data_IF_594320298179
#
_entry.id   IF_594320298179
#
_cell.length_a   1.000
_cell.length_b   1.000
_cell.length_c   1.000
_cell.angle_alpha   90.00
_cell.angle_beta   90.00
_cell.angle_gamma   90.00
#
_symmetry.space_group_name_H-M   'P 1'
#
loop_
_entity.id
_entity.type
_entity.pdbx_description
1 polymer ?
#
# COMPACT_ATOMS: atom_id res chain seq x y z
N UNK A 1 1.56 23.56 -12.49
CA UNK A 1 1.14 23.89 -11.04
C UNK A 1 0.83 22.17 -10.33
N UNK A 2 0.39 22.26 -9.21
CA UNK A 2 0.19 21.23 -8.33
C UNK A 2 -1.32 20.52 -8.52
N UNK A 3 -2.20 21.17 -9.10
CA UNK A 3 -3.49 20.77 -9.76
C UNK A 3 -3.11 20.07 -11.28
N UNK A 4 -1.67 19.90 -11.94
CA UNK A 4 -1.37 19.12 -13.09
C UNK A 4 -1.38 17.45 -12.69
N UNK A 5 -2.61 16.51 -12.66
CA UNK A 5 -2.38 15.19 -13.09
C UNK A 5 -1.64 15.41 -14.12
N UNK A 6 -0.06 14.55 -14.67
CA UNK A 6 0.74 14.87 -15.34
C UNK A 6 -0.04 14.83 -16.39
N UNK A 7 -0.55 15.05 -17.41
CA UNK A 7 -1.20 15.23 -18.78
C UNK A 7 -1.47 13.83 -18.85
N UNK A 8 -2.87 13.38 -18.94
CA UNK A 8 -3.41 11.82 -19.18
C UNK A 8 -3.74 11.19 -20.66
N UNK A 9 -2.98 12.16 -21.24
CA UNK A 9 -2.91 12.59 -22.74
C UNK A 9 -1.76 12.98 -23.51
N UNK A 10 -0.69 12.72 -22.51
CA UNK A 10 1.16 13.15 -22.72
C UNK A 10 0.93 14.51 -23.68
N UNK A 11 0.16 15.75 -23.91
CA UNK A 11 0.22 16.18 -24.78
C UNK A 11 0.96 17.52 -24.55
N UNK A 12 1.50 17.66 -23.19
CA UNK A 12 2.46 18.54 -22.97
C UNK A 12 3.28 18.26 -21.61
N UNK A 13 4.70 18.01 -22.61
CA UNK A 13 5.93 17.78 -22.32
C UNK A 13 6.44 18.66 -21.39
N UNK A 14 6.45 18.39 -20.07
CA UNK A 14 6.60 19.11 -18.97
C UNK A 14 8.75 19.84 -18.91
N UNK A 15 9.40 19.08 -19.93
CA UNK A 15 10.69 19.22 -20.01
C UNK A 15 11.33 20.64 -20.13
N UNK A 16 9.70 21.29 -21.35
CA UNK A 16 9.63 22.66 -21.96
C UNK A 16 8.98 23.69 -21.14
N UNK A 17 8.92 22.98 -19.87
CA UNK A 17 7.98 23.80 -18.82
C UNK A 17 9.15 24.75 -17.52
N UNK A 18 9.75 22.83 -17.75
CA UNK A 18 10.20 23.74 -15.78
C UNK A 18 11.81 22.34 -16.18
N UNK A 19 13.06 22.97 -16.06
CA UNK A 19 13.72 21.73 -15.64
C UNK A 19 13.85 21.12 -14.18
N UNK A 20 13.42 21.58 -13.13
CA UNK A 20 13.15 20.56 -12.27
C UNK A 20 11.80 19.63 -12.30
N UNK A 21 12.47 18.38 -12.43
CA UNK A 21 11.42 17.26 -12.04
C UNK A 21 10.21 17.41 -10.75
N UNK A 22 9.08 17.27 -11.57
CA UNK A 22 7.89 17.61 -10.65
C UNK A 22 7.83 16.13 -9.06
N UNK A 23 7.75 16.90 -8.40
CA UNK A 23 7.66 15.97 -7.33
C UNK A 23 5.84 15.99 -7.08
N UNK A 24 5.68 14.03 -7.31
CA UNK A 24 4.39 14.20 -7.33
C UNK A 24 3.78 14.24 -5.79
N UNK A 25 2.52 14.74 -5.30
CA UNK A 25 2.15 14.24 -4.22
C UNK A 25 1.60 12.92 -4.23
N UNK A 26 2.00 12.34 -3.41
CA UNK A 26 1.92 10.85 -2.97
C UNK A 26 0.41 10.54 -2.27
N UNK A 27 -0.62 9.44 -3.06
CA UNK A 27 -1.81 9.23 -2.51
C UNK A 27 -1.98 8.68 -1.28
N UNK A 28 -2.56 8.76 -0.35
CA UNK A 28 -2.64 8.54 1.26
C UNK A 28 -3.53 7.13 1.13
N UNK A 29 -4.41 7.20 0.43
CA UNK A 29 -4.95 6.29 -0.17
C UNK A 29 -4.71 4.74 -0.97
N UNK A 30 -3.84 5.39 -1.30
CA UNK A 30 -2.44 4.13 -2.70
C UNK A 30 -1.61 4.03 -1.89
N UNK A 31 -1.16 4.25 -0.47
CA UNK A 31 -0.37 4.01 0.21
C UNK A 31 0.87 4.25 -0.26
N UNK A 32 0.75 4.89 -1.21
CA UNK A 32 1.98 6.38 -2.15
C UNK A 32 2.39 5.67 -3.05
N UNK A 33 1.74 4.35 -3.48
CA UNK A 33 2.39 4.50 -4.77
C UNK A 33 1.64 4.83 -6.05
N UNK A 34 0.63 5.17 -6.27
CA UNK A 34 0.05 6.46 -7.14
C UNK A 34 0.25 7.80 -6.23
N UNK A 35 0.32 9.07 -7.54
CA UNK A 35 0.47 10.19 -7.52
C UNK A 35 -1.37 10.62 -7.08
N UNK A 36 -1.13 11.78 -6.62
CA UNK A 36 -2.58 12.20 -6.25
C UNK A 36 -2.56 13.88 -6.74
N UNK A 37 -3.27 14.54 -7.18
CA UNK A 37 -3.50 15.93 -7.46
C UNK A 37 -3.79 16.66 -5.95
N UNK A 38 -3.52 17.90 -5.64
CA UNK A 38 -3.96 18.57 -4.46
C UNK A 38 -5.62 19.08 -4.13
N UNK A 39 -6.37 18.75 -5.62
CA UNK A 39 -7.70 18.99 -5.26
C UNK A 39 -8.04 17.32 -5.96
N UNK A 40 -8.73 16.80 -5.32
CA UNK A 40 -8.89 15.26 -5.37
C UNK A 40 -9.88 14.45 -4.43
N UNK A 41 -10.63 13.50 -5.28
CA UNK A 41 -11.61 12.66 -4.32
C UNK A 41 -10.69 11.68 -3.98
N UNK A 42 -10.71 11.42 -2.40
CA UNK A 42 -10.25 10.05 -1.83
C UNK A 42 -9.96 9.14 -2.57
N UNK A 43 -11.16 8.47 -2.80
CA UNK A 43 -11.02 7.14 -3.70
C UNK A 43 -12.81 7.23 -4.95
N UNK A 44 -12.44 6.94 -6.11
CA UNK A 44 -14.14 6.78 -6.68
C UNK A 44 -15.31 6.43 -6.07
N UNK A 45 -15.36 5.51 -5.02
CA UNK A 45 -16.32 5.41 -4.59
C UNK A 45 -16.60 6.15 -3.51
N UNK A 46 -15.94 6.83 -3.01
CA UNK A 46 -15.98 8.41 -1.60
C UNK A 46 -17.79 8.76 -1.58
N UNK A 47 -17.71 8.24 0.12
CA UNK A 47 -19.22 8.78 0.40
C UNK A 47 -18.97 9.82 1.66
N UNK A 48 -19.15 11.09 1.69
CA UNK A 48 -19.77 12.03 0.41
C UNK A 48 -19.09 11.91 -0.83
N UNK A 49 -19.75 11.48 -2.06
CA UNK A 49 -18.74 11.43 -3.23
C UNK A 49 -17.87 13.81 -3.48
N UNK A 50 -17.43 14.03 -2.86
CA UNK A 50 -17.11 15.18 -3.15
C UNK A 50 -15.75 15.62 -2.94
N UNK A 51 -15.20 16.04 -3.55
CA UNK A 51 -13.89 16.55 -3.85
C UNK A 51 -12.96 17.78 -2.62
N UNK A 52 -12.25 17.17 -2.19
CA UNK A 52 -11.18 18.42 -1.65
C UNK A 52 -10.19 18.80 -1.62
N UNK A 53 -9.60 19.94 -1.43
CA UNK A 53 -8.41 20.70 -1.71
C UNK A 53 -7.39 20.48 -0.46
N UNK A 54 -6.31 19.88 -0.46
CA UNK A 54 -5.29 19.71 0.50
C UNK A 54 -4.24 20.99 0.21
N UNK A 55 -4.84 21.49 1.68
CA UNK A 55 -3.76 23.06 1.78
C UNK A 55 -3.02 22.75 1.70
N UNK A 56 -2.12 21.85 2.27
CA UNK A 56 -1.02 21.73 2.25
C UNK A 56 0.49 21.47 1.36
N UNK A 57 -0.44 21.29 -0.01
CA UNK A 57 -0.01 21.01 -0.69
C UNK A 57 -0.43 21.84 -2.01
N UNK A 58 -1.74 22.60 -2.13
CA UNK A 58 -1.86 24.14 -2.80
C UNK A 58 -1.74 24.51 -3.15
N UNK A 59 -0.57 25.46 -4.22
CA UNK A 59 0.01 26.53 -4.31
C UNK A 59 -0.89 27.52 -3.90
N UNK A 60 -1.63 28.08 -3.95
CA UNK A 60 -2.65 28.78 -4.02
C UNK A 60 -2.46 29.13 -1.96
N UNK A 61 -2.56 28.30 -1.31
CA UNK A 61 -2.84 28.02 0.03
C UNK A 61 -0.72 28.33 0.57
N UNK A 62 0.09 27.78 0.10
CA UNK A 62 1.19 27.68 -0.25
C UNK A 62 2.43 29.07 -0.13
N UNK A 63 1.66 30.02 -1.20
CA UNK A 63 2.66 30.58 -1.61
C UNK A 63 1.57 32.08 -1.87
N UNK A 64 0.71 32.24 -1.41
CA UNK A 64 -0.48 33.28 -1.46
C UNK A 64 -1.09 33.23 -2.20
N UNK A 65 -2.95 33.38 -1.92
CA UNK A 65 -3.75 33.19 -2.96
C UNK A 65 -3.64 33.53 -4.41
N UNK A 66 -3.42 34.46 -4.54
CA UNK A 66 -3.27 34.86 -6.01
C UNK A 66 -2.41 34.48 -6.92
N UNK A 67 -1.63 33.66 -6.54
CA UNK A 67 -0.45 33.01 -7.23
C UNK A 67 -1.19 31.73 -8.18
N UNK A 68 -2.21 31.28 -7.70
CA UNK A 68 -2.99 30.26 -8.58
C UNK A 68 -4.47 29.99 -8.36
N UNK A 69 -5.56 29.95 -8.97
CA UNK A 69 -6.81 29.47 -8.59
C UNK A 69 -6.82 29.49 -10.12
N UNK A 70 -6.65 28.03 -10.81
CA UNK A 70 -6.55 27.49 -12.39
C UNK A 70 -7.93 26.82 -11.86
N UNK A 71 -8.23 26.06 -10.80
CA UNK A 71 -8.67 24.93 -10.41
C UNK A 71 -10.38 25.89 -10.43
N UNK A 72 -10.33 26.91 -10.07
CA UNK A 72 -11.59 28.13 -10.76
C UNK A 72 -12.32 28.50 -11.32
N UNK A 73 -11.01 28.41 -12.51
CA UNK A 73 -11.90 29.09 -13.63
C UNK A 73 -12.50 27.76 -14.64
N UNK A 74 -11.84 26.59 -13.97
CA UNK A 74 -12.56 25.27 -15.12
C UNK A 74 -13.74 24.60 -13.88
N UNK A 75 -14.25 25.14 -12.98
CA UNK A 75 -15.12 24.40 -12.05
C UNK A 75 -16.82 25.38 -12.11
N UNK A 76 -17.51 24.51 -13.54
CA UNK A 76 -18.19 24.79 -13.76
C UNK A 76 -19.67 25.61 -12.73
N UNK A 77 -19.64 24.34 -11.42
CA UNK A 77 -20.50 24.75 -10.93
C UNK A 77 -20.46 25.75 -9.80
N UNK A 78 -18.88 26.22 -10.28
CA UNK A 78 -18.69 27.62 -8.77
C UNK A 78 -18.40 27.30 -7.44
N UNK A 79 -18.39 25.67 -7.59
CA UNK A 79 -17.87 25.38 -5.99
C UNK A 79 -16.75 25.66 -5.20
N UNK A 80 -15.78 26.00 -5.50
CA UNK A 80 -14.99 26.60 -4.86
C UNK A 80 -14.59 27.72 -4.08
N UNK A 81 -14.55 27.27 -3.03
CA UNK A 81 -14.06 28.53 -1.86
C UNK A 81 -13.17 28.29 -0.93
N UNK A 82 -12.03 29.46 -1.37
CA UNK A 82 -10.70 29.59 -0.44
C UNK A 82 -10.58 30.06 0.55
N UNK A 83 -12.08 30.64 0.76
CA UNK A 83 -11.84 31.28 2.00
C UNK A 83 -12.75 30.73 3.29
N UNK A 84 -13.77 29.47 2.62
CA UNK A 84 -13.81 27.97 3.35
C UNK A 84 -12.95 28.20 4.89
N UNK A 85 -14.15 28.23 5.99
CA UNK A 85 -13.13 28.07 7.51
C UNK A 85 -13.69 26.84 7.94
N UNK A 86 -13.03 26.42 9.35
CA UNK A 86 -13.55 25.48 10.30
C UNK A 86 -14.76 25.79 10.87
N UNK A 87 -15.29 25.24 10.58
CA UNK A 87 -16.72 25.33 11.79
C UNK A 87 -16.86 24.36 13.10
N UNK A 88 -17.09 24.47 14.30
CA UNK A 88 -17.19 24.55 15.57
C UNK A 88 -18.73 24.11 15.95
N UNK A 89 -19.02 23.45 15.59
CA UNK A 89 -20.21 22.82 16.20
C UNK A 89 -20.73 22.06 17.72
N UNK A 90 -21.49 22.77 18.33
CA UNK A 90 -22.29 22.10 19.66
C UNK A 90 -23.26 21.11 19.12
N UNK A 91 -23.22 19.72 19.88
CA UNK A 91 -24.15 18.88 19.54
C UNK A 91 -24.46 18.28 20.55
N UNK A 92 -25.89 18.30 21.32
CA UNK A 92 -26.31 17.86 22.47
C UNK A 92 -26.32 16.14 22.11
N UNK A 93 -25.91 15.44 22.54
CA UNK A 93 -26.17 13.60 22.79
C UNK A 93 -26.20 13.24 23.73
N UNK A 94 -26.78 11.89 23.86
CA UNK A 94 -27.08 11.22 25.30
C UNK A 94 -25.40 9.51 25.51
N UNK A 95 -24.76 9.63 24.30
CA UNK A 95 -23.98 8.85 24.46
C UNK A 95 -22.94 9.26 23.48
N UNK A 96 -21.51 8.56 23.57
CA UNK A 96 -20.40 8.72 22.73
C UNK A 96 -20.11 7.29 22.35
N UNK A 97 -19.62 7.20 21.04
CA UNK A 97 -19.35 5.72 20.78
C UNK A 97 -17.44 6.00 20.07
N UNK A 98 -17.12 5.06 20.27
CA UNK A 98 -15.52 5.76 19.80
C UNK A 98 -15.22 4.35 19.35
N UNK A 99 -14.79 5.13 17.61
CA UNK A 99 -14.62 3.45 16.33
C UNK A 99 -13.80 4.36 15.83
N UNK A 100 -12.54 4.81 16.15
CA UNK A 100 -11.58 5.28 15.01
C UNK A 100 -10.58 4.90 14.42
N UNK A 101 -10.55 3.10 14.56
CA UNK A 101 -10.05 1.93 13.81
C UNK A 101 -9.27 1.85 14.60
N UNK A 102 -7.69 1.57 13.61
CA UNK A 102 -6.58 1.05 13.66
C UNK A 102 -5.41 1.69 12.80
N UNK A 103 -4.07 1.67 13.06
CA UNK A 103 -3.08 2.57 12.74
C UNK A 103 -1.91 0.84 12.04
N UNK A 104 -1.53 0.75 10.25
CA UNK A 104 -0.49 -0.26 10.51
C UNK A 104 0.40 -0.10 11.22
N UNK A 105 1.13 -0.79 11.83
CA UNK A 105 2.30 -0.97 12.00
C UNK A 105 3.46 -0.69 10.75
N UNK A 106 4.33 0.45 11.15
CA UNK A 106 5.48 1.13 10.38
C UNK A 106 6.69 0.43 9.94
N UNK A 107 6.53 -0.46 8.91
CA UNK A 107 7.81 -1.10 8.77
C UNK A 107 8.80 -1.06 8.65
N UNK A 108 9.07 0.48 8.79
CA UNK A 108 10.93 1.19 8.40
C UNK A 108 11.56 1.21 10.11
N UNK A 109 10.57 0.34 10.85
CA UNK A 109 11.23 0.22 11.75
C UNK A 109 11.81 -1.18 11.88
N UNK A 110 11.94 -2.18 11.09
CA UNK A 110 12.31 -3.33 10.47
C UNK A 110 13.36 -3.04 9.32
N UNK A 111 14.38 -2.51 9.72
CA UNK A 111 15.37 -2.35 8.35
C UNK A 111 15.94 -3.26 7.71
N UNK A 112 16.12 -4.45 8.77
CA UNK A 112 16.59 -5.82 8.25
C UNK A 112 15.34 -6.23 7.06
N UNK A 113 14.49 -5.92 7.12
CA UNK A 113 12.95 -6.16 6.09
C UNK A 113 13.33 -4.89 4.88
N UNK A 114 14.54 -3.99 4.91
CA UNK A 114 14.28 -3.34 3.40
C UNK A 114 13.26 -2.48 3.16
N UNK A 115 11.95 -2.65 3.86
CA UNK A 115 10.90 -1.31 3.56
C UNK A 115 11.23 0.07 3.08
N UNK A 116 10.84 0.40 1.88
CA UNK A 116 10.90 1.80 1.77
C UNK A 116 12.76 1.97 0.93
N UNK A 117 13.25 1.12 1.28
CA UNK A 117 14.91 0.66 0.67
C UNK A 117 15.17 0.14 -0.47
N UNK A 118 14.51 -1.08 -0.68
CA UNK A 118 13.70 -1.80 -1.68
C UNK A 118 12.10 -1.54 -2.35
N UNK A 119 12.26 -1.05 -3.56
CA UNK A 119 10.91 -0.45 -4.16
C UNK A 119 10.62 -2.33 -3.91
N UNK A 120 10.57 -3.32 -4.15
CA UNK A 120 9.76 -4.20 -4.75
C UNK A 120 9.43 -4.96 -3.05
N UNK A 121 9.71 -4.62 -1.89
CA UNK A 121 9.30 -4.84 -0.56
C UNK A 121 8.12 -3.61 -0.11
N UNK A 122 7.04 -4.52 -0.11
CA UNK A 122 5.77 -3.78 -0.02
C UNK A 122 4.97 -4.28 1.38
N UNK A 123 4.05 -3.32 2.13
CA UNK A 123 3.52 -3.73 3.16
C UNK A 123 2.19 -3.92 2.25
N UNK A 124 1.76 -5.06 3.31
CA UNK A 124 0.20 -5.63 3.17
C UNK A 124 -0.80 -4.78 2.42
N UNK A 125 -1.20 -3.47 3.03
CA UNK A 125 -1.84 -2.76 2.58
C UNK A 125 -1.59 -2.29 1.26
N UNK A 126 0.03 -1.79 0.87
CA UNK A 126 0.26 -1.54 -0.54
C UNK A 126 0.15 -2.77 -1.18
N UNK A 127 0.17 -3.95 -1.10
CA UNK A 127 -0.04 -5.18 -1.53
C UNK A 127 -1.74 -4.95 -2.12
N UNK A 128 -2.64 -4.83 -1.32
CA UNK A 128 -3.84 -4.81 -1.39
C UNK A 128 -4.76 -3.86 -2.13
N UNK A 129 -3.77 -2.51 -2.28
CA UNK A 129 -3.82 -1.50 -3.49
C UNK A 129 -3.44 -1.92 -4.11
N UNK A 130 -2.14 -2.84 -4.79
CA UNK A 130 -2.01 -3.17 -5.69
C UNK A 130 -2.80 -4.14 -6.95
N UNK A 131 -3.10 -4.93 -5.70
CA UNK A 131 -4.30 -5.89 -6.54
C UNK A 131 -5.76 -5.29 -6.80
N UNK A 132 -6.35 -3.90 -6.22
CA UNK A 132 -7.40 -3.49 -6.39
C UNK A 132 -7.80 -3.04 -7.61
N UNK A 133 -8.67 -3.25 -8.22
CA UNK A 133 -9.33 -2.94 -9.51
C UNK A 133 -9.42 -1.63 -9.51
N UNK A 134 -10.24 -0.47 -8.09
CA UNK A 134 -9.35 0.37 -8.70
C UNK A 134 -8.19 1.16 -8.09
N UNK A 135 -6.98 -0.09 -7.67
CA UNK A 135 -5.61 0.44 -7.28
C UNK A 135 -4.46 1.50 -8.28
N UNK A 136 -3.94 1.82 -8.20
CA UNK A 136 -2.64 1.98 -8.60
C UNK A 136 -2.43 1.34 -9.90
N UNK A 137 -2.49 0.13 -9.80
CA UNK A 137 -2.23 -0.57 -11.17
C UNK A 137 -3.76 -1.81 -11.41
N UNK A 138 -4.55 -0.70 -11.33
CA UNK A 138 -5.81 -1.15 -12.06
C UNK A 138 -6.13 -3.02 -11.56
N UNK A 139 -5.44 -3.31 -10.58
CA UNK A 139 -5.60 -4.90 -10.23
C UNK A 139 -4.52 -5.80 -10.92
N UNK A 140 -3.47 -5.33 -11.75
CA UNK A 140 -2.46 -5.84 -11.99
C UNK A 140 -1.54 -6.29 -11.23
N UNK A 141 -0.72 -7.76 -10.60
CA UNK A 141 0.02 -7.50 -10.06
C UNK A 141 2.01 -6.96 -10.45
N UNK A 142 1.77 -6.08 -10.14
CA UNK A 142 3.01 -5.38 -11.04
C UNK A 142 3.97 -4.83 -9.91
N UNK A 143 5.07 -5.14 -10.12
CA UNK A 143 6.63 -4.70 -9.31
C UNK A 143 6.78 -3.20 -9.48
N UNK A 144 6.64 -2.57 -8.62
CA UNK A 144 6.94 -1.13 -7.93
C UNK A 144 8.41 -0.44 -8.98
N UNK A 145 9.37 -1.52 -8.44
CA UNK A 145 10.60 -0.98 -9.44
C UNK A 145 10.54 -0.89 -10.84
N UNK A 146 9.57 -1.54 -11.60
CA UNK A 146 9.47 -1.85 -12.90
C UNK A 146 8.51 -2.39 -14.05
N UNK A 147 7.24 -2.20 -13.12
CA UNK A 147 6.24 -2.50 -13.62
C UNK A 147 5.88 -3.70 -14.00
N UNK A 148 6.73 -4.84 -13.81
CA UNK A 148 6.73 -6.17 -14.84
C UNK A 148 6.27 -6.66 -13.53
N UNK A 149 5.48 -7.89 -14.42
CA UNK A 149 4.70 -9.29 -13.05
C UNK A 149 6.24 -9.82 -12.89
N UNK A 150 5.43 -10.35 -11.10
CA UNK A 150 6.83 -11.23 -10.49
C UNK A 150 6.30 -12.37 -10.71
N UNK A 151 7.64 -13.13 -10.69
CA UNK A 151 7.39 -14.65 -10.78
C UNK A 151 7.10 -15.43 -9.73
N UNK A 152 7.94 -14.67 -8.77
CA UNK A 152 7.37 -15.14 -6.95
C UNK A 152 7.28 -14.28 -6.20
N UNK A 153 6.20 -14.27 -5.24
CA UNK A 153 6.50 -12.96 -3.95
C UNK A 153 6.34 -14.00 -2.78
N UNK A 154 7.33 -13.38 -1.86
CA UNK A 154 7.01 -13.78 -0.44
C UNK A 154 6.30 -13.27 -0.14
N UNK A 155 5.32 -13.44 1.34
CA UNK A 155 4.79 -13.35 2.41
C UNK A 155 5.47 -13.31 3.72
N UNK A 156 5.59 -12.29 4.92
CA UNK A 156 6.23 -12.26 5.65
C UNK A 156 5.58 -11.96 7.00
N UNK A 157 5.07 -12.97 7.37
CA UNK A 157 4.14 -13.05 8.70
C UNK A 157 4.74 -12.17 9.95
N UNK A 158 3.91 -11.73 10.56
CA UNK A 158 4.33 -11.12 11.98
C UNK A 158 5.03 -9.81 12.30
N UNK A 159 5.14 -9.53 11.14
CA UNK A 159 5.87 -7.87 11.24
C UNK A 159 5.79 -6.93 11.96
N UNK A 160 6.14 -6.57 13.27
CA UNK A 160 5.60 -5.50 14.20
C UNK A 160 4.60 -6.60 14.82
N UNK A 161 4.40 -7.52 15.18
CA UNK A 161 3.97 -8.64 16.15
C UNK A 161 4.52 -9.66 16.58
N UNK A 162 3.85 -10.27 18.17
CA UNK A 162 4.77 -10.70 18.75
C UNK A 162 6.42 -10.82 18.89
N UNK A 163 6.26 -9.53 19.17
CA UNK A 163 7.93 -9.18 19.36
C UNK A 163 7.68 -8.73 21.21
N UNK A 164 8.86 -8.12 21.60
CA UNK A 164 9.36 -7.78 22.73
C UNK A 164 8.52 -6.35 22.56
N UNK A 165 8.27 -5.24 21.96
CA UNK A 165 7.86 -3.82 21.82
C UNK A 165 6.27 -3.57 21.23
N UNK A 166 6.02 -5.17 20.81
CA UNK A 166 4.55 -5.69 20.61
C UNK A 166 4.14 -7.01 20.47
N UNK A 167 4.02 -7.05 21.73
CA UNK A 167 3.86 -8.89 22.30
C UNK A 167 2.40 -9.29 21.77
N UNK A 168 2.03 -8.55 20.89
CA UNK A 168 0.44 -9.49 20.99
C UNK A 168 0.50 -9.55 19.31
N UNK A 169 -0.17 -10.11 19.09
CA UNK A 169 -0.89 -10.91 17.64
C UNK A 169 -1.86 -9.88 17.30
N UNK A 170 -1.80 -9.69 16.24
CA UNK A 170 -2.67 -8.41 14.97
C UNK A 170 -3.87 -9.43 14.79
N UNK A 171 -3.22 -10.91 14.83
CA UNK A 171 -4.86 -11.39 14.54
C UNK A 171 -5.68 -12.06 12.98
N UNK A 172 -5.00 -10.89 12.64
CA UNK A 172 -5.53 -10.61 10.88
C UNK A 172 -4.70 -11.44 9.81
N UNK A 173 -3.25 -10.81 10.45
CA UNK A 173 -2.40 -10.88 9.08
C UNK A 173 -2.10 -12.40 8.32
N UNK A 174 -2.25 -13.87 9.29
CA UNK A 174 -2.79 -14.85 8.95
C UNK A 174 -3.49 -14.85 7.89
N UNK A 175 -4.50 -14.44 7.81
CA UNK A 175 -5.45 -14.72 7.09
C UNK A 175 -5.67 -13.61 5.54
N UNK A 176 -5.38 -12.24 5.72
CA UNK A 176 -5.01 -11.33 4.78
C UNK A 176 -4.00 -11.87 3.92
N UNK A 177 -2.69 -11.99 4.68
CA UNK A 177 -2.10 -12.82 3.45
C UNK A 177 -2.74 -13.99 3.19
N UNK A 178 -2.57 -14.84 3.59
CA UNK A 178 -3.78 -16.23 2.57
C UNK A 178 -4.29 -15.51 1.59
N UNK A 179 -5.47 -14.51 1.60
CA UNK A 179 -6.17 -14.30 0.75
C UNK A 179 -5.60 -13.47 -0.17
N UNK A 180 -4.69 -12.37 0.16
CA UNK A 180 -3.34 -12.01 -0.76
C UNK A 180 -2.85 -12.64 -1.86
N UNK A 181 -2.58 -13.93 -1.47
CA UNK A 181 -2.00 -14.88 -2.00
C UNK A 181 -2.99 -15.77 -2.79
N UNK A 182 -3.83 -15.73 -2.64
CA UNK A 182 -4.68 -16.86 -3.54
C UNK A 182 -5.45 -15.55 -4.75
N UNK A 183 -5.66 -14.26 -4.07
CA UNK A 183 -5.96 -13.56 -4.84
C UNK A 183 -4.81 -12.82 -6.33
N UNK A 184 -3.65 -13.09 -5.77
CA UNK A 184 -2.77 -12.79 -6.76
C UNK A 184 -2.58 -13.87 -7.79
N UNK A 185 -2.63 -15.21 -6.92
CA UNK A 185 -2.76 -16.28 -7.88
C UNK A 185 -3.56 -16.54 -9.04
N UNK A 186 -4.83 -15.53 -8.49
CA UNK A 186 -5.98 -15.85 -9.66
C UNK A 186 -5.96 -15.05 -10.21
N UNK A 187 -4.93 -13.82 -10.20
CA UNK A 187 -4.58 -12.48 -11.45
C UNK A 187 -3.32 -13.61 -12.44
N UNK A 188 -2.22 -13.78 -11.76
CA UNK A 188 -1.53 -15.01 -11.99
C UNK A 188 -1.29 -16.06 -11.96
N UNK A 189 -1.87 -16.99 -12.40
CA UNK A 189 -1.99 -18.33 -12.41
C UNK A 189 -0.54 -19.57 -12.11
N UNK A 190 0.49 -18.48 -12.56
CA UNK A 190 1.77 -19.59 -12.73
C UNK A 190 2.61 -19.05 -11.61
N UNK A 191 1.93 -17.97 -10.88
CA UNK A 191 2.65 -17.76 -9.70
C UNK A 191 3.05 -18.26 -8.68
N UNK A 192 4.29 -18.40 -8.22
CA UNK A 192 4.79 -19.04 -6.77
C UNK A 192 4.61 -17.69 -6.01
N UNK A 193 3.82 -18.61 -4.76
CA UNK A 193 3.70 -17.77 -3.33
C UNK A 193 4.45 -18.52 -2.21
N UNK A 194 4.77 -17.91 -1.48
CA UNK A 194 5.75 -18.43 -0.01
C UNK A 194 5.17 -17.51 1.27
N UNK A 195 4.28 -18.23 1.54
CA UNK A 195 4.11 -17.48 3.31
C UNK A 195 5.23 -17.96 4.55
N UNK A 196 6.14 -17.27 4.75
CA UNK A 196 6.17 -17.53 5.84
C UNK A 196 6.09 -17.29 7.32
N UNK A 197 5.65 -18.48 8.09
CA UNK A 197 5.35 -18.02 9.12
C UNK A 197 5.88 -18.52 10.59
N UNK A 198 5.60 -18.10 11.64
CA UNK A 198 5.67 -19.09 12.71
C UNK A 198 4.50 -19.73 13.40
N UNK A 199 3.37 -19.63 13.49
CA UNK A 199 1.70 -20.39 13.70
C UNK A 199 1.31 -19.91 12.82
N UNK A 200 0.21 -20.60 12.16
CA UNK A 200 -0.87 -20.03 11.19
C UNK A 200 -2.18 -19.91 11.94
N UNK A 201 -2.82 -18.61 12.33
CA UNK A 201 -4.07 -18.32 13.06
C UNK A 201 -5.16 -18.27 12.61
N UNK A 202 -5.45 -19.73 11.79
CA UNK A 202 -7.02 -19.74 11.06
C UNK A 202 -8.05 -19.57 12.02
N UNK A 203 -8.18 -19.21 13.20
CA UNK A 203 -9.18 -19.50 14.34
C UNK A 203 -10.47 -18.86 14.02
N UNK A 204 -11.32 -18.37 12.74
CA UNK A 204 -12.42 -17.61 12.33
C UNK A 204 -13.30 -18.84 11.85
N UNK A 205 -14.45 -18.88 11.66
CA UNK A 205 -15.31 -19.33 10.73
C UNK A 205 -14.77 -19.92 9.63
N UNK A 206 -14.58 -20.99 8.88
CA UNK A 206 -14.22 -21.49 7.67
C UNK A 206 -13.04 -20.69 7.74
N UNK A 207 -11.75 -20.53 8.38
CA UNK A 207 -10.85 -19.89 7.77
C UNK A 207 -9.62 -20.82 7.73
N UNK A 208 -9.84 -22.44 8.40
CA UNK A 208 -9.11 -23.33 8.80
C UNK A 208 -9.12 -24.04 7.31
N UNK A 209 -10.32 -24.13 6.70
CA UNK A 209 -10.67 -24.65 4.99
C UNK A 209 -10.31 -23.64 4.22
N UNK A 210 -10.33 -22.36 4.24
CA UNK A 210 -9.10 -21.39 3.85
C UNK A 210 -8.11 -21.36 3.58
N UNK A 211 -7.30 -21.82 5.01
CA UNK A 211 -5.77 -21.87 4.92
C UNK A 211 -5.89 -23.31 3.97
N UNK A 212 -6.49 -24.54 4.22
CA UNK A 212 -6.21 -25.48 3.51
C UNK A 212 -6.32 -25.47 1.68
N UNK A 213 -7.58 -24.76 1.46
CA UNK A 213 -7.49 -24.69 0.01
C UNK A 213 -6.71 -23.58 -0.85
N UNK A 214 -6.16 -22.98 0.05
CA UNK A 214 -4.99 -22.28 -0.12
C UNK A 214 -3.79 -23.07 -0.39
N UNK A 215 -3.53 -24.20 0.45
CA UNK A 215 -2.64 -24.76 0.06
C UNK A 215 -2.44 -25.54 -1.24
N UNK A 216 -3.95 -26.10 -1.18
CA UNK A 216 -4.30 -27.22 -2.46
C UNK A 216 -4.02 -26.15 -4.00
N UNK A 217 -4.28 -24.92 -4.23
CA UNK A 217 -3.97 -24.21 -4.62
C UNK A 217 -1.98 -23.75 -4.73
N UNK A 218 -1.66 -24.50 -4.53
CA UNK A 218 -0.09 -24.93 -4.32
C UNK A 218 0.85 -23.45 -3.76
N UNK A 219 -0.60 -22.64 -2.66
CA UNK A 219 0.72 -21.68 -2.22
C UNK A 219 1.29 -22.34 -0.76
N UNK A 220 2.84 -22.13 -0.93
CA UNK A 220 3.58 -22.94 0.19
C UNK A 220 3.87 -21.80 1.18
N UNK A 221 3.71 -22.35 2.54
CA UNK A 221 3.86 -22.25 3.74
C UNK A 221 4.82 -22.80 4.12
N UNK A 222 5.88 -21.69 5.00
CA UNK A 222 7.30 -21.90 5.00
C UNK A 222 6.99 -21.10 6.61
N UNK A 223 7.52 -22.52 7.47
CA UNK A 223 7.50 -22.51 8.64
C UNK A 223 8.98 -21.48 9.31
N UNK A 224 9.52 -20.28 8.99
CA UNK A 224 10.48 -19.62 9.45
C UNK A 224 9.61 -18.06 9.55
N UNK A 225 10.35 -17.93 10.52
CA UNK A 225 10.72 -16.11 10.58
C UNK A 225 12.19 -15.57 9.73
N UNK A 226 12.20 -14.94 8.77
CA UNK A 226 13.13 -14.86 7.92
C UNK A 226 13.60 -13.27 8.88
N UNK A 227 15.21 -13.77 8.66
CA UNK A 227 16.27 -12.85 9.35
C UNK A 227 16.31 -11.98 8.65
N UNK A 228 16.70 -11.91 7.39
CA UNK A 228 17.08 -9.94 6.79
C UNK A 228 16.66 -10.55 4.72
N UNK A 229 16.10 -9.80 4.00
CA UNK A 229 16.27 -9.48 3.02
C UNK A 229 17.31 -8.64 1.96
N UNK A 230 17.58 -8.65 1.28
CA UNK A 230 18.87 -8.13 0.20
C UNK A 230 18.33 -7.87 -1.22
N UNK A 231 18.64 -6.79 -1.94
CA UNK A 231 18.54 -7.05 -3.16
C UNK A 231 19.61 -6.73 -3.88
N UNK A 232 18.72 -7.68 -4.99
CA UNK A 232 19.93 -7.56 -6.04
C UNK A 232 19.91 -6.65 -6.93
N UNK A 233 21.13 -5.82 -6.88
CA UNK A 233 21.10 -4.64 -7.83
C UNK A 233 20.35 -4.56 -9.44
N UNK A 234 21.21 -5.12 -9.66
CA UNK A 234 21.12 -5.72 -11.28
C UNK A 234 19.61 -5.96 -11.91
N UNK A 235 18.75 -6.54 -11.20
CA UNK A 235 17.46 -6.79 -11.63
C UNK A 235 16.57 -6.46 -10.97
N UNK A 236 16.67 -6.26 -9.57
CA UNK A 236 15.79 -5.47 -8.26
C UNK A 236 15.31 -6.35 -7.54
N UNK A 237 15.30 -8.01 -7.91
CA UNK A 237 14.86 -9.27 -7.22
C UNK A 237 15.25 -8.99 -5.55
N UNK A 238 14.64 -9.54 -4.88
CA UNK A 238 15.18 -9.87 -3.74
C UNK A 238 15.42 -11.34 -2.67
N UNK A 239 16.49 -11.64 -1.94
CA UNK A 239 16.93 -12.64 -1.90
C UNK A 239 16.44 -12.63 -0.52
N UNK A 240 15.78 -13.34 0.13
CA UNK A 240 15.49 -14.21 1.70
C UNK A 240 15.94 -15.09 2.22
N UNK A 241 16.28 -14.74 2.89
CA UNK A 241 17.32 -15.62 4.17
C UNK A 241 16.46 -16.08 4.99
N UNK A 242 16.41 -17.67 5.02
CA UNK A 242 15.57 -18.39 5.90
C UNK A 242 15.91 -19.59 6.27
N UNK A 243 15.79 -20.62 7.44
CA UNK A 243 16.01 -21.76 7.89
C UNK A 243 14.98 -22.38 7.05
N UNK A 244 14.95 -23.58 6.64
CA UNK A 244 13.86 -24.57 5.98
C UNK A 244 13.66 -25.85 7.22
N UNK A 245 12.77 -26.58 7.16
CA UNK A 245 11.93 -27.20 8.40
C UNK A 245 13.19 -28.40 8.77
N UNK A 246 14.22 -28.53 7.95
CA UNK A 246 15.48 -29.59 8.18
C UNK A 246 16.88 -28.47 9.04
N UNK A 247 16.39 -27.16 9.49
CA UNK A 247 17.04 -26.05 10.10
C UNK A 247 18.56 -25.86 9.01
N UNK A 248 18.25 -25.54 7.77
CA UNK A 248 19.74 -25.76 6.66
C UNK A 248 19.12 -23.81 6.51
N UNK A 249 20.22 -23.62 6.33
CA UNK A 249 20.03 -22.09 5.69
C UNK A 249 19.86 -22.05 4.28
N UNK A 250 18.89 -20.98 3.63
CA UNK A 250 18.39 -21.32 2.59
C UNK A 250 18.39 -19.64 1.89
N UNK A 251 18.63 -19.68 1.14
CA UNK A 251 18.70 -18.37 0.11
C UNK A 251 17.90 -18.51 -0.98
N UNK A 252 16.47 -17.90 -1.24
CA UNK A 252 15.61 -17.78 -2.78
C UNK A 252 15.31 -16.53 -2.90
N UNK A 253 15.23 -16.35 -4.25
CA UNK A 253 15.48 -15.08 -5.28
C UNK A 253 13.92 -14.66 -5.52
N UNK A 254 12.96 -13.64 -4.58
CA UNK A 254 11.66 -13.59 -5.30
C UNK A 254 11.19 -12.21 -5.63
N UNK A 255 10.69 -11.88 -6.61
CA UNK A 255 10.29 -10.84 -7.58
C UNK A 255 9.67 -9.76 -6.50
N UNK A 256 9.27 -9.62 -5.48
CA UNK A 256 8.81 -9.11 -4.93
C UNK A 256 8.01 -9.53 -3.11
N UNK A 257 8.47 -9.22 -2.44
CA UNK A 257 7.55 -9.49 -0.80
C UNK A 257 6.94 -8.24 -0.16
N UNK A 258 5.94 -8.77 0.51
CA UNK A 258 4.74 -8.46 1.01
C UNK A 258 5.00 -8.91 2.49
N UNK A 259 5.11 -7.31 3.29
CA UNK A 259 5.34 -7.96 4.77
C UNK A 259 3.95 -7.50 5.50
N UNK A 260 3.43 -8.08 6.09
CA UNK A 260 2.18 -8.77 6.78
C UNK A 260 2.42 -8.12 8.20
N UNK A 261 2.21 -6.75 7.88
CA UNK A 261 2.36 -5.65 8.72
C UNK A 261 1.02 -6.25 10.26
N UNK A 262 1.63 -6.18 11.23
CA UNK A 262 0.45 -5.41 12.63
C UNK A 262 0.02 -4.37 12.32
N UNK A 263 -1.15 -4.43 13.33
CA UNK A 263 -2.01 -3.27 13.57
C UNK A 263 -1.76 -2.45 14.70
#
# INVERSE_FOLDING_TARGET
GACKVVCPVDTVDLSKVTLRKPRPIKSEFDMGLAPRSSIYIPYPQAVPKIPVIDRETCIHFLKGGDICKSCENFCEAKAIDYEQKDEIKEVDVGAVILSPGFELFDANKKKELGYDRYPNVVSSMQFERILSASGPYIGQLLRPSDEKHPRKVAFIQCVGSREVDQNYCSSVCCMYATKEAIIAKEHQPDLECSIFYIDIRAFGKGFEQYYERAKELGIKYVRCRPSSIKEIPATKNLIVTYHDEKNELQEEEFGMVALSCGL
#
